data_IF_080360123614
#
_entry.id   IF_080360123614
#
_cell.length_a   1.000
_cell.length_b   1.000
_cell.length_c   1.000
_cell.angle_alpha   90.00
_cell.angle_beta   90.00
_cell.angle_gamma   90.00
#
_symmetry.space_group_name_H-M   'P 1'
#
loop_
_entity.id
_entity.type
_entity.pdbx_description
1 polymer ?
#
# COMPACT_ATOMS: atom_id res chain seq x y z
N UNK A 1 -9.60 -3.35 -11.84
CA UNK A 1 -9.46 -1.56 -11.47
C UNK A 1 -8.48 -1.13 -10.61
N UNK A 2 -7.32 -1.24 -10.60
CA UNK A 2 -6.24 -0.45 -9.45
C UNK A 2 -7.17 0.89 -8.46
N UNK A 3 -7.92 0.45 -8.02
CA UNK A 3 -8.75 1.70 -7.25
C UNK A 3 -8.59 2.70 -6.31
N UNK A 4 -7.28 1.71 -5.87
CA UNK A 4 -6.76 3.09 -4.74
C UNK A 4 -5.15 3.19 -4.95
N UNK A 5 -4.33 2.95 -5.74
CA UNK A 5 -3.34 3.51 -6.02
C UNK A 5 -2.65 4.84 -6.83
N UNK A 6 -4.06 4.90 -7.44
CA UNK A 6 -3.70 6.53 -7.69
C UNK A 6 -3.82 7.50 -6.55
N UNK A 7 -4.26 7.39 -5.75
CA UNK A 7 -4.56 7.68 -4.15
C UNK A 7 -3.08 7.64 -3.39
N UNK A 8 -2.76 6.52 -3.32
CA UNK A 8 -1.25 5.97 -2.48
C UNK A 8 0.17 5.85 -3.27
N UNK A 9 -0.34 6.94 -4.56
CA UNK A 9 0.88 7.00 -5.20
C UNK A 9 2.14 7.70 -4.57
N UNK A 10 1.64 8.61 -3.82
CA UNK A 10 2.53 9.93 -2.87
C UNK A 10 3.41 9.00 -1.75
N UNK A 11 2.42 8.29 -1.12
CA UNK A 11 3.21 6.95 -0.23
C UNK A 11 4.10 6.46 -0.55
N UNK A 12 3.82 5.41 -1.80
CA UNK A 12 4.84 4.91 -2.49
C UNK A 12 6.10 5.23 -3.10
N UNK A 13 5.65 6.45 -3.06
CA UNK A 13 7.33 7.09 -3.62
C UNK A 13 7.92 7.64 -2.79
N UNK A 14 7.13 7.67 -1.43
CA UNK A 14 7.61 8.41 0.20
C UNK A 14 9.03 7.07 0.65
N UNK A 15 7.92 5.75 -0.01
CA UNK A 15 8.44 4.75 0.44
C UNK A 15 9.79 4.06 -0.84
N UNK A 16 10.17 5.04 -1.63
CA UNK A 16 10.80 4.86 -2.47
C UNK A 16 10.37 3.64 -3.97
N UNK A 17 8.98 3.53 -3.80
CA UNK A 17 8.55 2.59 -4.22
C UNK A 17 7.60 2.78 -5.76
N UNK A 18 8.03 2.77 -6.67
CA UNK A 18 8.39 2.76 -8.37
C UNK A 18 6.81 1.88 -8.67
N UNK A 19 5.57 2.20 -8.94
CA UNK A 19 4.52 1.25 -9.70
C UNK A 19 4.70 0.98 -10.67
N UNK A 20 5.15 0.04 -12.00
CA UNK A 20 5.17 -0.15 -13.31
C UNK A 20 4.02 -0.84 -13.45
N UNK A 21 3.91 -1.75 -14.62
CA UNK A 21 2.33 -2.08 -15.17
C UNK A 21 3.28 -3.44 -14.82
N UNK A 22 4.67 -4.16 -14.36
CA UNK A 22 5.32 -5.20 -14.47
C UNK A 22 4.70 -4.99 -12.91
N UNK A 23 5.24 -4.80 -12.13
CA UNK A 23 5.74 -5.09 -10.46
C UNK A 23 3.91 -4.77 -9.86
N UNK A 24 3.10 -3.99 -10.62
CA UNK A 24 1.75 -3.68 -10.37
C UNK A 24 1.31 -4.65 -9.26
N UNK A 25 1.64 -6.33 -9.67
CA UNK A 25 0.85 -7.16 -9.31
C UNK A 25 1.00 -7.41 -7.74
N UNK A 26 2.74 -7.94 -8.03
CA UNK A 26 3.04 -8.18 -6.96
C UNK A 26 3.51 -6.85 -5.57
N UNK A 27 3.04 -5.73 -5.89
CA UNK A 27 2.61 -4.34 -4.73
C UNK A 27 1.11 -4.54 -4.21
N UNK A 28 0.35 -4.90 -5.44
CA UNK A 28 -1.09 -4.80 -4.89
C UNK A 28 -1.03 -6.49 -3.91
N UNK A 29 -0.39 -7.99 -4.11
CA UNK A 29 -0.45 -8.82 -3.02
C UNK A 29 0.09 -8.36 -1.85
N UNK A 30 1.11 -8.15 -2.08
CA UNK A 30 1.96 -7.30 -1.32
C UNK A 30 1.26 -6.45 0.21
N UNK A 31 0.40 -5.71 -0.49
CA UNK A 31 -0.03 -4.43 0.43
C UNK A 31 -1.41 -5.16 0.78
N UNK A 32 -2.12 -6.35 0.01
CA UNK A 32 -3.09 -6.73 0.81
C UNK A 32 -2.84 -7.70 1.85
N UNK A 33 -1.33 -8.19 2.11
CA UNK A 33 -0.84 -9.29 2.88
C UNK A 33 -0.58 -8.24 4.13
N UNK A 34 -0.02 -6.90 3.77
CA UNK A 34 0.51 -6.11 5.05
C UNK A 34 -0.98 -5.43 5.47
N UNK A 35 -2.29 -5.14 4.88
CA UNK A 35 -3.75 -4.75 5.60
C UNK A 35 -4.21 -6.31 6.29
N UNK A 36 -3.98 -7.35 5.82
CA UNK A 36 -4.38 -8.83 5.94
C UNK A 36 -5.87 -8.80 5.57
N UNK A 37 -5.97 -8.00 4.39
CA UNK A 37 -6.57 -8.11 3.59
C UNK A 37 -7.05 -9.40 2.29
N UNK A 38 -7.91 -10.09 2.66
CA UNK A 38 -8.12 -11.14 1.40
C UNK A 38 -7.29 -10.36 -0.33
N UNK A 39 -6.96 -11.28 -1.07
CA UNK A 39 -6.35 -10.93 -2.23
C UNK A 39 -7.92 -10.24 -3.15
N UNK A 40 -7.51 -9.46 -4.43
CA UNK A 40 -8.52 -9.19 -5.15
C UNK A 40 -9.81 -8.13 -4.10
N UNK A 41 -9.16 -7.85 -3.30
CA UNK A 41 -10.52 -6.77 -2.18
C UNK A 41 -9.96 -5.99 -2.08
N UNK A 42 -10.17 -5.10 -3.25
CA UNK A 42 -9.50 -3.64 -3.18
C UNK A 42 -10.32 -2.53 -2.31
N UNK A 43 -11.44 -2.65 -2.42
CA UNK A 43 -12.07 -1.62 -1.46
C UNK A 43 -12.21 -1.68 0.09
N UNK A 44 -12.32 -3.09 0.28
CA UNK A 44 -11.77 -3.18 1.66
C UNK A 44 -10.31 -3.57 2.04
N UNK A 45 -8.95 -3.50 0.90
CA UNK A 45 -7.78 -2.69 1.30
C UNK A 45 -7.61 -1.56 1.59
N UNK A 46 -8.25 -0.39 0.37
CA UNK A 46 -8.55 0.66 0.79
C UNK A 46 -9.05 1.51 1.88
N UNK A 47 -10.30 0.96 2.71
CA UNK A 47 -10.45 1.16 4.04
C UNK A 47 -9.56 1.04 4.90
N UNK A 48 -8.85 0.29 5.22
CA UNK A 48 -7.93 -0.55 5.98
C UNK A 48 -6.66 0.33 5.46
N UNK A 49 -6.43 0.42 4.54
CA UNK A 49 -5.27 2.03 4.69
C UNK A 49 -5.59 2.83 5.31
N UNK A 50 -7.03 3.52 4.57
CA UNK A 50 -7.31 4.65 5.10
C UNK A 50 -7.47 4.80 6.79
N UNK A 51 -7.76 4.07 7.25
CA UNK A 51 -7.53 3.72 8.80
C UNK A 51 -6.18 3.39 9.54
N UNK A 52 -5.34 2.81 8.73
CA UNK A 52 -3.87 3.14 9.25
C UNK A 52 -2.94 4.38 8.74
N UNK A 53 -3.54 5.54 8.06
CA UNK A 53 -2.94 6.16 7.57
C UNK A 53 -3.60 7.51 7.23
N UNK A 54 -5.16 7.12 8.53
CA UNK A 54 -5.56 8.45 9.05
C UNK A 54 -4.85 9.57 10.30
N UNK A 55 -3.96 9.55 10.54
CA UNK A 55 -2.67 9.87 10.99
C UNK A 55 -1.50 10.23 10.68
N UNK A 56 -0.90 11.54 10.95
CA UNK A 56 0.73 11.19 10.36
C UNK A 56 1.19 10.24 11.60
N UNK A 57 1.15 9.88 12.32
CA UNK A 57 1.76 8.73 12.80
C UNK A 57 2.14 7.60 12.41
N UNK A 58 0.61 7.42 11.90
CA UNK A 58 0.41 6.25 11.16
C UNK A 58 0.48 5.59 9.98
N UNK A 59 0.36 7.19 8.82
CA UNK A 59 0.98 6.94 7.96
C UNK A 59 2.88 6.65 7.70
N UNK A 60 3.41 7.31 8.82
CA UNK A 60 4.56 7.15 8.57
C UNK A 60 4.83 5.88 8.78
N UNK A 61 4.07 4.88 9.90
CA UNK A 61 4.31 3.19 10.21
C UNK A 61 3.97 2.91 9.18
N UNK A 62 3.12 3.12 8.34
CA UNK A 62 2.81 2.10 7.16
C UNK A 62 4.00 2.44 6.10
N UNK A 63 4.05 3.35 5.79
CA UNK A 63 5.18 3.71 5.03
C UNK A 63 6.55 2.80 5.40
N UNK A 64 6.92 2.87 6.75
CA UNK A 64 7.74 1.69 7.47
C UNK A 64 7.23 0.53 7.14
N UNK A 65 6.45 0.10 7.31
CA UNK A 65 5.91 -1.22 6.64
C UNK A 65 6.07 -1.61 5.42
N UNK A 66 6.11 -0.81 4.69
CA UNK A 66 6.06 -0.69 2.93
C UNK A 66 7.67 -1.18 3.09
N UNK A 67 8.35 -0.19 3.17
CA UNK A 67 9.67 -0.16 3.22
C UNK A 67 10.32 -1.16 3.64
N UNK A 68 10.25 -1.85 4.78
CA UNK A 68 9.98 -3.32 5.09
C UNK A 68 9.63 -4.47 4.48
N UNK A 69 9.01 -4.33 3.89
CA UNK A 69 8.03 -5.67 2.94
C UNK A 69 8.42 -5.78 1.83
N UNK A 70 9.10 -4.56 1.03
CA UNK A 70 10.15 -4.27 -0.31
C UNK A 70 11.41 -4.30 0.34
N UNK A 71 11.83 -4.50 1.42
CA UNK A 71 13.16 -4.23 2.26
C UNK A 71 14.57 -3.24 1.05
N UNK A 72 13.85 -1.83 1.51
CA UNK A 72 14.26 -0.87 1.41
C UNK A 72 14.20 0.43 1.63
#
# INVERSE_FOLDING_TARGET
MSCYFRHMQSMLEEAGITVTKDNKKEIDRKIHEIVGVSYKNCPETWKAIKSDTADAEQRAAFVAKLKEAFNI
#
